data_IF_828239857926
#
_entry.id   IF_828239857926
#
_cell.length_a   1.000
_cell.length_b   1.000
_cell.length_c   1.000
_cell.angle_alpha   90.00
_cell.angle_beta   90.00
_cell.angle_gamma   90.00
#
_symmetry.space_group_name_H-M   'P 1'
#
loop_
_entity.id
_entity.type
_entity.pdbx_description
1 polymer ?
#
# COMPACT_ATOMS: atom_id res chain seq x y z
N UNK A 1 19.48 51.44 -1.27
CA UNK A 1 19.50 50.22 -0.23
C UNK A 1 18.15 49.24 0.53
N UNK A 2 17.51 50.66 1.73
CA UNK A 2 16.50 49.99 2.43
C UNK A 2 15.15 49.89 1.34
N UNK A 3 14.93 50.82 0.45
CA UNK A 3 13.73 50.85 -0.34
C UNK A 3 13.86 49.75 -0.93
N UNK A 4 14.81 49.35 -1.87
CA UNK A 4 14.72 48.00 -2.80
C UNK A 4 14.18 46.65 -2.07
N UNK A 5 14.77 46.10 -1.20
CA UNK A 5 14.24 44.85 -0.01
C UNK A 5 12.69 45.21 -0.15
N UNK A 6 12.58 46.28 0.55
CA UNK A 6 10.81 46.89 0.64
C UNK A 6 9.85 46.41 -0.30
N UNK A 7 10.56 47.05 -1.85
CA UNK A 7 9.76 46.54 -2.88
C UNK A 7 9.88 45.14 -3.74
N UNK A 8 11.06 44.58 -3.02
CA UNK A 8 11.26 42.88 -3.69
C UNK A 8 10.39 42.13 -2.36
N UNK A 9 9.85 42.63 -1.40
CA UNK A 9 9.36 41.96 -0.58
C UNK A 9 7.74 42.12 -0.74
N UNK A 10 7.22 43.07 -1.13
CA UNK A 10 6.04 43.49 -1.97
C UNK A 10 5.53 42.60 -2.85
N UNK A 11 6.49 42.72 -4.16
CA UNK A 11 6.12 41.59 -5.22
C UNK A 11 6.20 40.57 -4.96
N UNK A 12 6.89 39.86 -3.93
CA UNK A 12 6.72 38.78 -3.58
C UNK A 12 5.60 38.11 -3.15
N UNK A 13 4.66 39.01 -2.64
CA UNK A 13 3.74 38.79 -1.87
C UNK A 13 2.60 38.57 -3.01
N UNK A 14 2.63 39.71 -3.76
CA UNK A 14 1.56 39.79 -5.18
C UNK A 14 1.73 38.44 -5.66
N UNK A 15 3.17 37.90 -6.22
CA UNK A 15 2.68 36.77 -7.06
C UNK A 15 2.34 35.73 -5.95
N UNK A 16 2.09 35.93 -4.77
CA UNK A 16 1.86 34.55 -3.89
C UNK A 16 0.12 34.08 -4.18
N UNK A 17 -0.40 34.99 -4.73
CA UNK A 17 -2.14 34.99 -4.47
C UNK A 17 -2.12 34.89 -5.71
N UNK A 18 -2.20 34.45 -6.52
CA UNK A 18 -2.74 34.47 -8.11
C UNK A 18 -2.74 33.11 -8.49
N UNK A 19 -2.67 31.91 -7.84
CA UNK A 19 -2.96 30.63 -8.17
C UNK A 19 -3.78 30.31 -7.65
N UNK A 20 -5.27 30.09 -7.90
CA UNK A 20 -6.36 29.19 -8.21
C UNK A 20 -7.13 29.92 -8.74
N UNK A 21 -8.06 29.03 -9.57
CA UNK A 21 -9.45 29.06 -10.62
C UNK A 21 -8.58 29.19 -12.06
N UNK A 22 -8.87 27.91 -12.73
CA UNK A 22 -8.79 28.02 -14.12
C UNK A 22 -9.81 26.25 -14.54
N UNK A 23 -11.08 26.65 -13.77
CA UNK A 23 -11.91 25.59 -13.79
C UNK A 23 -12.67 26.30 -15.42
N UNK A 24 -12.52 25.38 -17.01
CA UNK A 24 -13.56 25.32 -18.29
C UNK A 24 -13.44 25.99 -19.21
N UNK A 25 -13.34 24.99 -19.83
CA UNK A 25 -14.04 25.37 -21.56
C UNK A 25 -13.56 25.98 -22.48
N UNK A 26 -12.75 25.32 -23.53
CA UNK A 26 -13.24 25.08 -25.06
C UNK A 26 -13.47 26.83 -25.89
N UNK A 27 -11.98 26.95 -26.45
CA UNK A 27 -11.88 27.53 -27.69
C UNK A 27 -10.75 26.96 -28.66
N UNK A 28 -11.10 26.78 -29.98
CA UNK A 28 -10.38 26.54 -31.25
C UNK A 28 -9.37 27.04 -31.52
N UNK A 29 -8.07 26.25 -31.76
CA UNK A 29 -7.27 27.00 -32.46
C UNK A 29 -6.50 28.02 -32.34
N UNK A 30 -5.24 28.21 -32.93
CA UNK A 30 -4.37 27.75 -34.12
C UNK A 30 -3.79 26.71 -34.05
N UNK A 31 -3.35 26.10 -35.17
CA UNK A 31 -2.46 25.08 -35.48
C UNK A 31 -0.62 25.58 -35.38
N UNK A 32 -0.17 24.76 -34.46
CA UNK A 32 1.51 25.42 -34.65
C UNK A 32 1.76 23.86 -35.17
N UNK A 33 2.64 24.02 -36.54
CA UNK A 33 3.34 23.19 -37.21
C UNK A 33 3.73 22.49 -36.60
N UNK A 34 4.39 20.78 -36.68
CA UNK A 34 4.99 19.89 -35.94
C UNK A 34 6.58 20.42 -37.35
N UNK A 35 7.63 20.48 -36.53
CA UNK A 35 8.43 19.98 -36.81
C UNK A 35 8.76 18.92 -37.18
N UNK A 36 9.36 18.04 -38.41
CA UNK A 36 9.97 16.88 -39.50
C UNK A 36 10.42 15.97 -38.36
N UNK A 37 10.12 14.43 -38.90
CA UNK A 37 10.94 13.37 -38.30
C UNK A 37 12.76 13.65 -38.89
N UNK A 38 13.81 13.75 -38.47
CA UNK A 38 14.63 13.55 -39.09
C UNK A 38 14.74 12.13 -39.29
N UNK A 39 14.57 11.19 -40.48
CA UNK A 39 15.11 10.30 -41.03
C UNK A 39 16.64 10.25 -41.18
N UNK A 40 17.77 9.53 -40.04
CA UNK A 40 19.01 9.78 -40.76
C UNK A 40 19.23 7.92 -40.59
N UNK A 41 19.24 7.43 -41.97
CA UNK A 41 19.47 6.61 -42.98
C UNK A 41 20.73 6.28 -42.41
N UNK A 42 21.13 5.52 -41.74
CA UNK A 42 22.88 5.10 -41.48
C UNK A 42 23.09 4.06 -42.33
N UNK A 43 23.34 3.31 -43.03
CA UNK A 43 23.51 2.12 -43.79
C UNK A 43 24.65 1.86 -43.71
N UNK A 44 25.03 1.01 -42.83
CA UNK A 44 26.44 -0.09 -42.99
C UNK A 44 26.19 -1.13 -43.07
N UNK A 45 26.47 -1.72 -44.20
CA UNK A 45 26.76 -2.73 -44.56
C UNK A 45 28.26 -3.51 -44.39
N UNK A 46 28.50 -4.47 -43.72
CA UNK A 46 29.66 -5.45 -43.97
C UNK A 46 30.43 -6.29 -43.07
N UNK A 47 30.64 -7.40 -43.59
CA UNK A 47 31.29 -8.43 -43.10
C UNK A 47 30.10 -9.34 -42.07
N UNK A 48 29.67 -10.59 -43.01
CA UNK A 48 30.25 -11.81 -42.98
C UNK A 48 31.54 -12.14 -42.31
N UNK A 49 31.77 -13.28 -41.70
CA UNK A 49 31.96 -14.85 -42.13
C UNK A 49 31.81 -15.51 -40.86
N UNK A 50 31.49 -16.99 -40.48
CA UNK A 50 30.90 -17.94 -40.50
C UNK A 50 31.42 -18.99 -39.82
N UNK A 51 31.39 -20.22 -38.75
CA UNK A 51 31.53 -21.40 -38.28
C UNK A 51 30.96 -21.87 -36.95
N UNK A 52 29.48 -22.93 -37.25
CA UNK A 52 29.60 -24.00 -37.79
C UNK A 52 30.61 -25.05 -36.88
N UNK A 53 30.06 -25.93 -35.60
CA UNK A 53 30.10 -26.78 -34.87
C UNK A 53 28.86 -27.51 -33.55
N UNK A 54 27.64 -27.84 -34.30
CA UNK A 54 27.95 -29.46 -34.12
C UNK A 54 28.01 -29.78 -33.11
N UNK A 55 26.97 -30.61 -32.63
CA UNK A 55 27.32 -31.42 -31.31
C UNK A 55 26.06 -31.64 -30.36
N UNK A 56 25.21 -32.55 -30.27
CA UNK A 56 24.21 -33.21 -29.89
C UNK A 56 24.95 -34.12 -28.93
N UNK A 57 24.32 -34.37 -27.25
CA UNK A 57 22.95 -35.08 -27.32
C UNK A 57 22.52 -35.18 -26.18
N UNK A 58 21.00 -35.08 -26.27
CA UNK A 58 19.95 -35.82 -25.61
C UNK A 58 20.48 -36.72 -24.83
N UNK A 59 20.18 -36.40 -23.57
CA UNK A 59 19.77 -37.19 -22.42
C UNK A 59 18.41 -37.36 -21.81
N UNK A 60 18.22 -38.35 -22.66
CA UNK A 60 16.88 -39.19 -22.24
C UNK A 60 17.11 -39.86 -21.22
N UNK A 61 16.62 -39.94 -20.24
CA UNK A 61 16.59 -40.63 -19.15
C UNK A 61 15.18 -40.24 -18.78
N UNK A 62 14.29 -41.82 -18.80
CA UNK A 62 13.85 -42.85 -17.90
C UNK A 62 13.44 -42.51 -16.46
N UNK A 63 11.63 -43.01 -16.85
CA UNK A 63 11.10 -42.55 -15.78
C UNK A 63 11.42 -43.93 -14.64
N UNK A 64 11.27 -43.82 -13.50
CA UNK A 64 10.70 -44.31 -12.27
C UNK A 64 9.46 -43.45 -11.48
N UNK A 65 8.56 -43.81 -11.57
CA UNK A 65 7.30 -43.78 -10.56
C UNK A 65 7.33 -44.69 -9.19
N UNK A 66 7.99 -43.92 -7.96
CA UNK A 66 7.82 -44.64 -6.44
C UNK A 66 6.54 -44.23 -6.05
N UNK A 67 5.82 -45.45 -5.69
CA UNK A 67 5.35 -45.44 -4.42
C UNK A 67 4.46 -43.88 -4.26
N UNK A 68 2.99 -43.73 -4.45
CA UNK A 68 1.71 -43.44 -3.52
C UNK A 68 1.94 -44.15 -2.19
N UNK A 69 1.73 -43.39 -1.26
CA UNK A 69 1.17 -43.91 -0.15
C UNK A 69 -0.19 -43.81 0.39
N UNK A 70 -0.94 -45.20 0.93
CA UNK A 70 -2.70 -44.79 0.75
C UNK A 70 -2.68 -44.07 1.36
N UNK A 71 -3.42 -43.46 0.96
CA UNK A 71 -4.87 -42.23 2.16
C UNK A 71 -5.20 -43.27 2.67
N UNK A 72 -5.19 -42.84 4.16
CA UNK A 72 -6.28 -43.87 5.27
C UNK A 72 -8.04 -42.77 4.62
N UNK A 73 -8.47 -43.39 4.05
CA UNK A 73 -9.49 -43.28 4.13
C UNK A 73 -10.12 -42.77 6.29
N UNK A 74 -10.86 -42.11 6.34
CA UNK A 74 -11.69 -41.22 7.41
C UNK A 74 -12.46 -42.02 7.42
N UNK A 75 -13.03 -43.30 8.56
CA UNK A 75 -14.33 -43.95 8.86
C UNK A 75 -15.48 -43.18 8.61
N UNK A 76 -16.49 -44.17 7.76
CA UNK A 76 -17.67 -43.73 7.35
C UNK A 76 -18.53 -43.84 9.06
N UNK A 77 -18.28 -43.67 10.26
CA UNK A 77 -18.81 -44.28 11.02
C UNK A 77 -19.69 -42.80 12.33
N UNK A 78 -18.84 -41.65 12.03
CA UNK A 78 -19.01 -40.39 12.46
C UNK A 78 -19.83 -39.55 12.36
N UNK A 79 -20.88 -40.01 11.04
CA UNK A 79 -21.68 -39.27 10.27
C UNK A 79 -23.21 -38.92 11.36
N UNK A 80 -23.46 -39.29 12.80
CA UNK A 80 -24.84 -39.46 13.16
C UNK A 80 -24.82 -39.21 14.63
N UNK A 81 -25.03 -37.37 14.42
CA UNK A 81 -25.68 -36.77 15.26
C UNK A 81 -26.55 -35.65 15.30
N UNK A 82 -27.08 -35.32 14.31
CA UNK A 82 -27.72 -34.34 13.74
C UNK A 82 -29.00 -34.43 14.65
N UNK A 83 -29.61 -33.81 15.30
CA UNK A 83 -30.89 -33.93 15.84
C UNK A 83 -32.05 -33.16 15.34
N UNK A 84 -33.58 -32.87 15.37
CA UNK A 84 -33.92 -32.39 14.87
C UNK A 84 -34.59 -31.16 15.68
N UNK A 85 -34.81 -29.80 15.23
CA UNK A 85 -35.85 -29.43 15.71
C UNK A 85 -35.50 -28.16 16.30
N UNK A 86 -35.38 -26.41 16.29
CA UNK A 86 -36.29 -25.81 17.15
C UNK A 86 -36.47 -24.52 15.70
N UNK A 87 -37.47 -24.44 15.16
CA UNK A 87 -38.15 -23.30 14.54
C UNK A 87 -38.75 -22.37 15.88
N UNK A 88 -38.18 -21.17 15.83
CA UNK A 88 -38.50 -19.96 16.36
C UNK A 88 -39.24 -19.21 15.26
N UNK A 89 -40.42 -18.71 15.69
CA UNK A 89 -41.00 -17.70 14.46
C UNK A 89 -40.81 -16.18 14.90
N UNK A 90 -40.71 -15.64 13.92
CA UNK A 90 -40.17 -14.38 12.87
C UNK A 90 -40.85 -13.65 14.19
N UNK A 91 -40.86 -12.40 14.64
CA UNK A 91 -41.34 -11.04 15.61
C UNK A 91 -41.07 -9.96 14.08
N UNK A 92 -41.70 -9.58 13.77
CA UNK A 92 -41.73 -8.51 13.04
C UNK A 92 -42.29 -7.55 13.85
N UNK A 93 -41.70 -6.59 14.67
CA UNK A 93 -42.10 -5.54 15.40
C UNK A 93 -41.87 -4.21 14.61
N UNK A 94 -42.45 -3.97 13.75
CA UNK A 94 -42.58 -2.31 13.21
C UNK A 94 -42.96 -1.05 14.38
N UNK A 95 -42.32 -0.61 14.84
CA UNK A 95 -42.16 0.56 15.09
C UNK A 95 -41.45 1.91 14.48
N UNK A 96 -42.41 3.07 14.15
CA UNK A 96 -41.47 3.90 13.45
C UNK A 96 -41.50 4.49 14.81
N UNK A 97 -40.21 5.40 15.51
CA UNK A 97 -40.69 6.84 15.91
C UNK A 97 -39.16 7.23 15.67
N UNK A 98 -39.57 8.17 14.81
CA UNK A 98 -38.15 9.58 14.09
C UNK A 98 -37.89 10.20 16.04
N UNK A 99 -37.17 10.59 16.20
CA UNK A 99 -36.63 11.40 17.00
C UNK A 99 -35.41 12.28 16.41
N UNK A 100 -35.32 13.13 16.37
CA UNK A 100 -33.95 14.35 15.96
C UNK A 100 -32.50 14.28 17.02
N UNK A 101 -32.11 13.26 16.46
CA UNK A 101 -31.06 13.61 17.32
C UNK A 101 -30.03 14.63 16.70
N UNK A 102 -30.60 15.65 18.28
CA UNK A 102 -29.34 16.73 18.04
C UNK A 102 -28.20 16.12 18.88
N UNK A 103 -26.92 16.56 17.83
CA UNK A 103 -25.84 17.15 17.93
C UNK A 103 -25.41 15.58 18.85
N UNK A 104 -24.52 14.79 17.83
CA UNK A 104 -23.25 13.80 18.38
C UNK A 104 -22.18 15.16 17.84
N UNK A 105 -21.43 15.66 18.39
CA UNK A 105 -20.59 16.60 18.66
C UNK A 105 -19.12 14.90 18.05
N UNK A 106 -18.84 15.61 17.28
CA UNK A 106 -17.85 15.09 16.58
C UNK A 106 -16.96 15.84 17.58
N UNK A 107 -15.70 14.60 17.81
CA UNK A 107 -14.44 14.87 18.74
C UNK A 107 -13.74 15.54 17.73
N UNK A 108 -13.63 16.69 17.21
CA UNK A 108 -12.81 17.71 16.30
C UNK A 108 -11.59 17.34 17.41
N UNK A 109 -10.26 16.52 16.50
CA UNK A 109 -9.15 15.49 16.85
C UNK A 109 -8.63 17.13 17.40
N UNK A 110 -8.16 17.77 18.24
CA UNK A 110 -6.98 18.71 19.00
C UNK A 110 -6.24 18.01 19.27
N UNK A 111 -5.18 17.95 17.86
CA UNK A 111 -4.06 17.40 18.27
C UNK A 111 -3.03 18.01 19.71
N UNK A 112 -2.61 16.96 20.92
CA UNK A 112 -2.54 17.16 21.91
C UNK A 112 -0.99 17.98 21.51
N UNK A 113 -0.95 19.38 21.59
CA UNK A 113 0.16 19.92 21.52
C UNK A 113 0.85 19.86 23.15
N UNK A 114 1.28 18.90 23.18
CA UNK A 114 2.01 18.26 24.64
C UNK A 114 2.92 17.57 24.76
N UNK A 115 4.37 18.07 24.84
CA UNK A 115 5.42 17.27 24.46
C UNK A 115 5.87 15.82 25.64
N UNK A 116 4.73 15.13 25.71
CA UNK A 116 4.58 13.67 26.29
C UNK A 116 5.01 12.89 24.96
N UNK A 117 6.03 12.13 25.05
CA UNK A 117 6.02 10.80 24.48
C UNK A 117 4.49 9.80 24.30
N UNK A 118 4.15 9.58 23.37
CA UNK A 118 3.03 8.80 22.96
C UNK A 118 3.35 7.74 23.36
N UNK A 119 2.57 6.97 23.98
CA UNK A 119 2.66 5.19 24.58
C UNK A 119 1.77 4.41 23.95
N UNK A 120 2.44 3.53 22.95
CA UNK A 120 1.80 2.93 21.90
C UNK A 120 0.85 1.84 22.52
N UNK A 121 1.28 1.46 23.30
CA UNK A 121 -0.25 0.69 24.30
C UNK A 121 -1.29 1.00 24.60
N UNK A 122 -1.29 2.17 24.59
CA UNK A 122 -2.67 3.47 25.07
C UNK A 122 -3.41 3.53 23.79
N UNK A 123 -2.92 3.23 22.32
CA UNK A 123 -3.75 3.46 21.07
C UNK A 123 -5.08 2.18 21.60
N UNK A 124 -6.32 3.09 21.71
CA UNK A 124 -7.75 2.55 21.39
C UNK A 124 -7.87 2.23 19.83
N UNK A 125 -7.53 3.84 18.83
CA UNK A 125 -8.02 4.03 17.81
C UNK A 125 -7.81 2.70 16.93
N UNK A 126 -9.19 2.16 16.27
CA UNK A 126 -9.16 1.31 15.28
C UNK A 126 -7.93 0.79 13.99
N UNK A 127 -7.01 0.16 13.96
CA UNK A 127 -5.87 0.02 12.51
C UNK A 127 -6.83 -0.40 11.56
N UNK A 128 -6.29 0.54 10.18
CA UNK A 128 -6.69 0.75 9.24
C UNK A 128 -6.16 -0.35 8.38
N UNK A 129 -4.56 -0.33 8.37
CA UNK A 129 -3.80 -1.36 7.88
C UNK A 129 -2.28 -1.07 8.30
N UNK A 130 -1.29 -2.13 7.97
CA UNK A 130 0.11 -2.54 8.70
C UNK A 130 0.90 -2.47 7.38
N UNK A 131 1.90 -2.45 7.25
CA UNK A 131 3.17 -2.38 6.21
C UNK A 131 4.30 -2.83 6.89
N UNK A 132 5.03 -3.83 6.65
CA UNK A 132 5.56 -4.10 7.44
C UNK A 132 6.64 -5.03 6.18
N UNK A 133 8.05 -4.43 6.39
CA UNK A 133 8.96 -5.51 5.64
C UNK A 133 9.73 -6.43 5.84
N UNK A 134 10.37 -7.65 5.56
CA UNK A 134 11.08 -8.99 6.43
C UNK A 134 12.24 -8.78 5.75
N UNK A 135 12.82 -9.23 6.81
CA UNK A 135 14.43 -9.35 6.60
C UNK A 135 15.08 -9.90 5.50
N UNK A 136 16.22 -9.04 5.27
CA UNK A 136 17.09 -9.68 4.16
C UNK A 136 18.55 -9.61 4.81
N UNK A 137 19.44 -10.07 4.18
CA UNK A 137 20.51 -10.16 4.43
C UNK A 137 21.83 -8.90 4.43
N UNK A 138 21.05 -8.22 3.72
CA UNK A 138 21.78 -6.99 3.57
C UNK A 138 21.78 -5.48 4.33
N UNK A 139 21.46 -4.87 3.74
CA UNK A 139 21.02 -2.77 4.65
C UNK A 139 19.75 -2.70 4.19
N UNK A 140 19.17 -3.61 4.01
CA UNK A 140 17.15 -3.24 3.52
C UNK A 140 16.18 -2.77 4.87
N UNK A 141 16.21 -1.64 4.86
CA UNK A 141 15.29 -0.94 5.47
C UNK A 141 13.97 -2.61 6.74
N UNK A 142 14.31 -2.60 7.67
CA UNK A 142 13.35 -3.52 8.59
C UNK A 142 12.65 -2.54 9.22
N UNK A 143 11.45 -2.69 8.93
CA UNK A 143 10.32 -1.64 10.06
C UNK A 143 8.88 -2.49 9.86
N UNK A 144 8.07 -2.06 10.58
CA UNK A 144 6.36 -2.30 10.68
C UNK A 144 5.84 -0.67 11.00
N UNK A 145 5.24 -0.14 9.60
CA UNK A 145 4.58 0.62 9.83
C UNK A 145 2.85 0.46 9.82
N UNK A 146 1.97 1.06 11.19
CA UNK A 146 1.07 0.92 11.17
C UNK A 146 0.20 2.34 10.89
N UNK A 147 -0.80 2.33 10.33
CA UNK A 147 -1.98 3.20 10.13
C UNK A 147 -3.29 3.05 11.17
N UNK A 148 -3.34 4.08 11.82
CA UNK A 148 -4.62 4.04 12.75
C UNK A 148 -5.66 4.92 12.21
N UNK A 149 -7.32 4.74 12.65
CA UNK A 149 -7.80 5.58 12.18
C UNK A 149 -7.80 7.21 13.04
N UNK A 150 -7.88 8.20 12.20
CA UNK A 150 -7.60 9.50 12.86
C UNK A 150 -6.51 10.13 12.41
N UNK A 151 -5.63 9.09 11.31
CA UNK A 151 -4.29 9.61 10.79
C UNK A 151 -2.84 9.45 11.93
N UNK A 152 -3.17 8.87 13.37
CA UNK A 152 -1.64 8.68 13.78
C UNK A 152 -1.41 7.64 12.99
N UNK A 153 0.21 7.53 12.77
CA UNK A 153 1.11 6.78 12.31
C UNK A 153 2.13 6.14 13.19
N UNK A 154 2.14 4.83 13.75
CA UNK A 154 3.01 4.26 14.49
C UNK A 154 4.31 3.30 13.86
N UNK A 155 5.48 3.55 14.02
CA UNK A 155 6.78 3.18 13.04
C UNK A 155 7.68 2.36 14.00
N UNK A 156 7.47 0.90 14.26
CA UNK A 156 8.74 0.43 14.77
C UNK A 156 9.82 0.18 13.78
N UNK A 157 11.01 0.93 13.99
CA UNK A 157 11.92 0.99 12.99
C UNK A 157 13.08 -0.08 13.48
N UNK A 158 13.38 -0.93 13.05
CA UNK A 158 14.35 -2.52 13.55
C UNK A 158 15.88 -1.74 12.64
N UNK A 159 16.16 -1.79 11.47
CA UNK A 159 17.48 -1.81 10.87
C UNK A 159 17.34 -0.79 9.42
N UNK A 160 18.15 0.08 8.96
CA UNK A 160 18.15 0.24 7.53
C UNK A 160 17.41 1.55 7.43
N UNK A 161 16.87 2.29 8.55
CA UNK A 161 16.34 3.31 8.67
C UNK A 161 17.18 4.42 9.47
N UNK A 162 16.80 5.68 9.57
CA UNK A 162 18.41 6.84 10.05
C UNK A 162 17.46 6.72 11.86
N UNK A 163 16.36 6.62 11.77
CA UNK A 163 15.96 6.75 13.22
C UNK A 163 15.42 5.20 13.22
N UNK A 164 15.54 4.90 14.93
CA UNK A 164 15.59 3.56 15.32
C UNK A 164 14.59 3.06 16.64
N UNK A 165 14.17 2.28 16.93
CA UNK A 165 12.95 2.65 17.98
C UNK A 165 11.57 2.67 17.37
N UNK A 166 10.68 2.87 18.63
CA UNK A 166 8.85 3.05 18.40
C UNK A 166 9.15 5.04 17.89
N UNK A 167 8.07 4.88 17.12
CA UNK A 167 7.93 6.87 16.79
C UNK A 167 6.69 6.76 16.05
N UNK A 168 6.06 8.30 16.31
CA UNK A 168 4.83 8.35 16.02
C UNK A 168 4.50 9.32 14.87
N UNK A 169 4.23 9.25 14.08
CA UNK A 169 3.62 10.72 13.33
C UNK A 169 2.17 11.03 13.02
N UNK A 170 1.52 11.79 13.32
CA UNK A 170 0.48 12.81 13.14
C UNK A 170 0.73 13.06 11.75
N UNK A 171 -0.47 11.98 10.86
CA UNK A 171 -0.95 12.48 9.35
C UNK A 171 -1.41 13.74 9.39
N UNK A 172 -1.55 15.01 8.43
CA UNK A 172 -2.89 15.89 8.45
C UNK A 172 -3.91 15.19 7.44
N UNK A 173 -4.77 16.11 7.78
CA UNK A 173 -6.45 15.33 7.55
C UNK A 173 -6.75 14.85 5.71
N UNK A 174 -5.50 16.07 5.03
CA UNK A 174 -5.60 15.36 3.76
C UNK A 174 -5.35 13.91 3.47
N UNK A 175 -3.58 14.32 3.86
CA UNK A 175 -2.98 12.61 3.56
C UNK A 175 -3.79 11.92 4.05
N UNK A 176 -4.44 11.52 5.23
CA UNK A 176 -4.83 10.87 5.83
C UNK A 176 -6.01 10.30 4.91
N UNK A 177 -6.66 10.95 4.71
CA UNK A 177 -7.86 10.80 3.52
C UNK A 177 -7.80 10.67 2.18
N UNK A 178 -6.22 11.28 1.46
CA UNK A 178 -6.37 10.62 0.46
C UNK A 178 -5.57 8.95 0.21
N UNK A 179 -4.89 8.70 1.52
CA UNK A 179 -4.06 7.46 1.65
C UNK A 179 -5.34 6.17 2.12
N UNK A 180 -6.24 6.66 3.06
CA UNK A 180 -7.61 6.05 3.11
C UNK A 180 -8.40 5.55 2.17
N UNK A 181 -8.50 6.81 0.73
CA UNK A 181 -9.12 6.53 -0.34
C UNK A 181 -8.33 5.41 -1.31
N UNK A 182 -7.22 6.23 -1.42
CA UNK A 182 -6.24 4.98 -2.50
C UNK A 182 -6.16 3.40 -1.49
N UNK A 183 -5.98 3.43 -0.39
CA UNK A 183 -6.12 1.97 0.55
C UNK A 183 -7.30 1.39 0.15
N UNK A 184 -8.47 1.99 -0.15
CA UNK A 184 -9.80 1.45 0.02
C UNK A 184 -10.13 0.75 -1.11
N UNK A 185 -10.04 1.64 -2.48
CA UNK A 185 -9.57 1.00 -4.04
C UNK A 185 -8.97 -0.43 -3.65
N UNK A 186 -7.76 -0.32 -3.25
CA UNK A 186 -7.03 -1.70 -3.06
C UNK A 186 -7.81 -2.71 -2.32
N UNK A 187 -8.21 -2.61 -1.43
CA UNK A 187 -9.16 -3.31 -0.48
C UNK A 187 -10.25 -3.99 -1.39
N UNK A 188 -10.84 -3.13 -2.14
CA UNK A 188 -11.95 -3.64 -2.99
C UNK A 188 -11.59 -4.44 -4.20
N UNK A 189 -10.25 -4.30 -4.76
CA UNK A 189 -9.40 -5.10 -6.06
C UNK A 189 -9.19 -6.68 -5.33
N UNK A 190 -9.60 -7.18 -5.98
CA UNK A 190 -9.25 -9.00 -6.55
C UNK A 190 -7.38 -9.58 -6.35
N UNK A 191 -7.15 -9.21 -5.06
CA UNK A 191 -5.49 -9.18 -5.04
C UNK A 191 -5.56 -10.82 -4.39
N UNK A 192 -3.97 -11.33 -5.46
CA UNK A 192 -3.16 -12.50 -4.80
C UNK A 192 -3.26 -12.43 -3.59
N UNK A 193 -2.77 -13.07 -2.58
CA UNK A 193 -1.93 -13.13 -1.61
C UNK A 193 -0.73 -13.09 -1.77
N UNK A 194 0.13 -13.67 -2.80
CA UNK A 194 1.56 -13.45 -2.86
C UNK A 194 2.16 -12.65 -4.24
N UNK A 195 2.70 -12.35 -4.64
CA UNK A 195 4.01 -11.59 -5.96
C UNK A 195 5.35 -11.38 -5.99
N UNK A 196 5.71 -12.29 -7.36
CA UNK A 196 4.84 -12.52 -8.10
C UNK A 196 4.26 -13.81 -7.66
N UNK A 197 3.25 -14.94 -8.55
CA UNK A 197 2.58 -16.01 -8.15
C UNK A 197 2.83 -17.34 -8.85
N UNK A 198 4.21 -16.85 -9.81
CA UNK A 198 4.81 -18.21 -10.17
C UNK A 198 6.47 -18.77 -9.09
N UNK A 199 7.28 -17.84 -9.34
CA UNK A 199 8.40 -17.65 -8.98
C UNK A 199 9.30 -16.68 -8.05
N UNK A 200 8.98 -17.12 -6.85
CA UNK A 200 9.11 -16.14 -5.48
C UNK A 200 10.96 -16.09 -5.90
N UNK A 201 11.94 -14.94 -5.30
CA UNK A 201 12.82 -14.48 -5.94
C UNK A 201 13.42 -14.80 -4.15
N UNK A 202 14.61 -15.77 -3.89
CA UNK A 202 14.82 -16.05 -2.49
C UNK A 202 15.80 -15.13 -1.75
N UNK A 203 16.28 -13.67 -2.96
CA UNK A 203 17.33 -13.11 -1.80
C UNK A 203 16.59 -11.79 -1.81
N UNK A 204 15.16 -11.31 -1.99
CA UNK A 204 14.59 -10.01 -1.97
C UNK A 204 14.01 -9.95 -1.04
N UNK A 205 13.72 -8.79 -0.17
CA UNK A 205 12.70 -8.52 1.15
C UNK A 205 11.56 -8.60 0.49
N UNK A 206 10.48 -8.88 0.93
CA UNK A 206 9.09 -8.78 0.67
C UNK A 206 8.83 -7.54 1.40
N UNK A 207 8.03 -7.06 1.15
CA UNK A 207 6.85 -5.58 1.22
C UNK A 207 5.79 -6.46 1.93
N UNK A 208 5.16 -6.55 2.65
CA UNK A 208 3.51 -7.16 3.13
C UNK A 208 2.86 -6.10 3.87
N UNK A 209 1.54 -6.49 3.25
CA UNK A 209 0.37 -5.68 3.48
C UNK A 209 -0.11 -6.44 4.28
N UNK A 210 -0.97 -5.98 5.47
CA UNK A 210 -2.22 -6.58 6.33
C UNK A 210 -3.09 -5.76 6.73
N UNK A 211 -4.43 -6.17 6.47
CA UNK A 211 -5.58 -5.39 6.96
C UNK A 211 -6.57 -6.47 7.57
N UNK A 212 -7.82 -5.76 7.65
CA UNK A 212 -8.96 -6.34 8.25
C UNK A 212 -10.18 -6.23 7.44
N UNK A 213 -10.47 -6.64 6.23
CA UNK A 213 -11.67 -6.75 5.65
C UNK A 213 -12.81 -6.25 6.08
N UNK A 214 -13.93 -5.82 5.04
CA UNK A 214 -15.03 -5.44 5.69
C UNK A 214 -16.36 -6.48 6.47
N UNK A 215 -15.58 -8.03 6.56
CA UNK A 215 -16.28 -9.21 7.12
C UNK A 215 -15.58 -9.64 8.31
N UNK A 216 -14.47 -9.00 8.80
CA UNK A 216 -13.38 -9.11 9.68
C UNK A 216 -12.67 -10.10 9.80
N UNK A 217 -12.23 -10.16 8.56
CA UNK A 217 -11.17 -10.92 8.12
C UNK A 217 -10.15 -10.66 7.58
N UNK A 218 -8.51 -11.44 8.16
CA UNK A 218 -7.68 -10.53 8.14
C UNK A 218 -6.78 -11.28 6.74
N UNK A 219 -6.84 -10.17 6.09
CA UNK A 219 -6.21 -10.00 4.36
C UNK A 219 -4.40 -10.02 4.73
N UNK A 220 -3.84 -10.68 3.93
CA UNK A 220 -2.40 -10.49 3.85
C UNK A 220 -1.63 -10.65 2.62
N UNK A 221 -1.06 -9.88 2.19
CA UNK A 221 -0.81 -9.70 0.57
C UNK A 221 0.86 -9.42 0.61
N UNK A 222 1.67 -10.48 0.53
CA UNK A 222 3.15 -10.30 0.38
C UNK A 222 3.37 -10.22 -0.71
N UNK A 223 4.34 -8.71 -1.19
CA UNK A 223 5.11 -8.51 -2.97
C UNK A 223 6.95 -8.48 -2.35
N UNK A 224 7.29 -9.34 -3.50
CA UNK A 224 8.45 -9.38 -3.49
C UNK A 224 8.80 -8.44 -4.88
N UNK A 225 7.98 -8.63 -6.01
CA UNK A 225 8.12 -8.41 -7.28
C UNK A 225 7.03 -8.38 -7.91
N UNK A 226 6.67 -7.54 -9.14
CA UNK A 226 5.50 -7.83 -10.02
C UNK A 226 4.13 -8.01 -9.64
N UNK A 227 4.10 -6.62 -8.42
CA UNK A 227 2.50 -6.51 -7.86
C UNK A 227 1.91 -5.50 -8.94
N UNK A 228 0.82 -5.34 -9.31
CA UNK A 228 -0.73 -5.03 -10.31
C UNK A 228 0.19 -3.48 -9.45
N UNK A 229 0.59 -2.53 -11.13
CA UNK A 229 0.17 -1.26 -10.59
C UNK A 229 -0.11 -0.42 -9.54
N UNK A 230 -1.89 -0.53 -9.46
CA UNK A 230 -2.07 0.10 -8.05
C UNK A 230 -1.74 -0.16 -6.90
N UNK A 231 -1.16 -1.17 -6.63
CA UNK A 231 -0.52 -2.20 -5.56
C UNK A 231 0.28 -1.86 -5.00
N UNK A 232 1.89 -2.21 -6.37
CA UNK A 232 2.79 -1.34 -6.35
C UNK A 232 2.88 0.22 -5.62
N UNK A 233 2.24 1.19 -6.34
CA UNK A 233 1.94 2.49 -6.02
C UNK A 233 1.78 3.00 -5.19
N UNK A 234 1.10 2.53 -4.61
CA UNK A 234 0.52 2.75 -3.16
C UNK A 234 1.50 2.10 -2.22
N UNK A 235 2.22 0.91 -2.66
CA UNK A 235 3.33 0.77 -1.62
C UNK A 235 4.59 1.50 -1.66
N UNK A 236 4.98 1.91 -2.75
CA UNK A 236 5.88 2.77 -3.17
C UNK A 236 5.75 4.06 -2.13
N UNK A 237 4.74 4.85 -1.96
CA UNK A 237 4.12 5.99 -1.82
C UNK A 237 4.37 5.56 0.41
N UNK A 238 3.83 4.76 0.45
CA UNK A 238 4.04 3.93 1.75
C UNK A 238 4.91 3.40 2.77
N UNK A 239 5.89 3.10 1.65
CA UNK A 239 7.32 2.55 2.13
C UNK A 239 8.59 4.24 1.79
N UNK A 240 8.27 5.04 1.46
CA UNK A 240 8.48 6.20 1.67
C UNK A 240 8.58 7.57 3.08
N UNK A 241 7.14 6.60 3.42
CA UNK A 241 6.91 7.63 4.90
C UNK A 241 7.93 7.66 5.69
N UNK A 242 8.60 6.34 6.36
CA UNK A 242 9.55 6.06 7.18
C UNK A 242 10.80 6.64 6.83
N UNK A 243 11.11 7.48 5.72
CA UNK A 243 12.03 7.42 5.10
C UNK A 243 12.26 8.65 5.00
N UNK A 244 11.01 9.90 4.63
CA UNK A 244 11.34 11.06 5.12
C UNK A 244 10.61 12.12 5.79
N UNK A 245 9.38 11.09 6.47
CA UNK A 245 8.24 11.77 7.81
C UNK A 245 9.68 12.57 8.85
N UNK A 246 9.18 13.50 9.25
CA UNK A 246 9.33 13.73 10.82
C UNK A 246 8.54 13.29 11.77
N UNK A 247 9.47 12.19 12.60
CA UNK A 247 8.74 11.50 13.29
C UNK A 247 9.02 12.05 15.12
N UNK A 248 8.25 11.58 16.07
CA UNK A 248 8.21 11.70 17.43
C UNK A 248 8.45 10.87 18.11
N UNK A 249 9.43 10.30 19.23
CA UNK A 249 9.78 9.16 19.56
C UNK A 249 8.86 8.79 20.59
N UNK A 250 8.27 7.87 20.83
CA UNK A 250 7.39 7.23 21.45
C UNK A 250 8.11 6.15 22.54
N UNK A 251 7.37 5.64 23.37
CA UNK A 251 7.72 4.42 24.26
C UNK A 251 6.35 3.31 23.94
N UNK A 252 6.75 1.69 24.55
CA UNK A 252 6.00 0.95 24.71
C UNK A 252 4.71 1.08 25.58
#
# INVERSE_FOLDING_TARGET
MRYFFVLLLLVFLCFSCNRDLTDGSGTAGPAFAQPTPNTTAGLRAGQKTPEALAGSPEREMTETPAAASPEELPDPAEAKRMGPGRTTPVVRDRSATTAPQAGQKSNTGTAPVGGGAVVVSKIQAPQVFEVYTTPCYGNCPEYTLRLFEGGLLVLDAKKGLRQQGLHTQQLQFFQYSDLVEQFNRLAAADLAPVYPTTEIPTDIPATVLRYTDAKGKEQKIKVYVDAPEALASFLAEVTQLPKEGIWDPAKE
#
